data_IF_511568262842
#
_entry.id   IF_511568262842
#
_cell.length_a   1.000
_cell.length_b   1.000
_cell.length_c   1.000
_cell.angle_alpha   90.00
_cell.angle_beta   90.00
_cell.angle_gamma   90.00
#
_symmetry.space_group_name_H-M   'P 1'
#
loop_
_entity.id
_entity.type
_entity.pdbx_description
1 polymer ?
#
# COMPACT_ATOMS: atom_id res chain seq x y z
N UNK A 1 -19.28 43.14 44.98
CA UNK A 1 -18.60 43.76 43.75
C UNK A 1 -18.01 42.52 43.05
N UNK A 2 -18.30 42.04 41.83
CA UNK A 2 -19.50 41.25 40.82
C UNK A 2 -19.71 39.98 40.57
N UNK A 3 -20.78 39.64 40.34
CA UNK A 3 -21.36 38.32 40.20
C UNK A 3 -20.94 38.16 38.59
N UNK A 4 -20.27 36.57 38.67
CA UNK A 4 -21.11 36.13 37.19
C UNK A 4 -20.33 34.52 36.71
N UNK A 5 -21.08 33.57 36.64
CA UNK A 5 -21.85 32.79 35.78
C UNK A 5 -20.71 31.89 34.77
N UNK A 6 -20.27 30.69 34.85
CA UNK A 6 -22.13 28.89 34.79
C UNK A 6 -21.22 28.60 33.05
N UNK A 7 -20.59 27.37 33.15
CA UNK A 7 -21.69 26.89 31.88
C UNK A 7 -21.17 25.49 32.17
N UNK A 8 -22.23 24.69 32.62
CA UNK A 8 -22.00 23.04 32.59
C UNK A 8 -22.55 22.12 31.40
N UNK A 9 -21.96 21.05 31.87
CA UNK A 9 -22.80 19.88 30.54
C UNK A 9 -22.11 19.00 29.75
N UNK A 10 -21.86 17.44 29.10
CA UNK A 10 -22.83 16.75 30.07
C UNK A 10 -21.81 15.60 29.36
N UNK A 11 -21.87 14.49 30.65
CA UNK A 11 -21.50 12.96 30.30
C UNK A 11 -22.41 12.50 29.89
N UNK A 12 -21.88 12.05 28.15
CA UNK A 12 -22.61 10.84 27.07
C UNK A 12 -22.65 10.03 27.49
N UNK A 13 -23.46 9.18 28.41
CA UNK A 13 -23.32 7.90 28.49
C UNK A 13 -24.82 7.16 27.63
N UNK A 14 -24.67 6.72 26.59
CA UNK A 14 -25.51 6.19 25.53
C UNK A 14 -26.07 4.53 26.11
N UNK A 15 -26.97 4.88 27.27
CA UNK A 15 -27.88 3.73 27.33
C UNK A 15 -28.94 3.47 26.36
N UNK A 16 -28.79 2.83 25.31
CA UNK A 16 -29.81 2.41 24.11
C UNK A 16 -30.42 0.82 25.02
N UNK A 17 -31.44 0.86 25.27
CA UNK A 17 -32.74 -0.38 26.03
C UNK A 17 -33.39 -0.61 24.62
N UNK A 18 -33.03 -1.97 24.54
CA UNK A 18 -33.51 -2.56 23.33
C UNK A 18 -35.19 -3.05 23.90
N UNK A 19 -35.54 -2.49 23.55
CA UNK A 19 -37.08 -2.59 23.30
C UNK A 19 -38.09 -3.31 22.08
N UNK A 20 -37.87 -4.47 22.03
CA UNK A 20 -38.08 -5.24 21.22
C UNK A 20 -39.97 -5.66 21.02
N UNK A 21 -40.80 -5.00 20.11
CA UNK A 21 -42.33 -5.07 20.14
C UNK A 21 -42.14 -5.48 18.43
N UNK A 22 -42.52 -6.74 18.42
CA UNK A 22 -42.93 -7.32 16.97
C UNK A 22 -44.44 -6.73 16.04
N UNK A 23 -44.66 -6.42 15.24
CA UNK A 23 -45.32 -6.82 14.02
C UNK A 23 -45.03 -7.26 12.83
N UNK A 24 -45.40 -8.28 12.31
CA UNK A 24 -45.07 -9.17 11.08
C UNK A 24 -46.25 -8.36 10.09
N UNK A 25 -46.27 -8.04 8.83
CA UNK A 25 -46.50 -8.37 7.88
C UNK A 25 -45.60 -8.28 6.34
N UNK A 26 -46.15 -9.71 5.34
CA UNK A 26 -45.52 -10.28 4.45
C UNK A 26 -45.70 -9.20 3.24
N UNK A 27 -44.34 -9.24 2.47
CA UNK A 27 -44.63 -8.63 1.25
C UNK A 27 -42.69 -8.86 0.82
N UNK A 28 -42.25 -9.52 -0.45
CA UNK A 28 -41.51 -10.08 -0.76
C UNK A 28 -40.20 -8.98 -0.83
N UNK A 29 -39.14 -9.20 -0.14
CA UNK A 29 -37.91 -8.31 0.10
C UNK A 29 -36.42 -9.21 -0.55
N UNK A 30 -36.60 -8.21 -1.94
CA UNK A 30 -35.15 -7.93 -2.44
C UNK A 30 -33.78 -7.76 -1.79
N UNK A 31 -32.83 -9.21 -1.45
CA UNK A 31 -32.06 -9.03 -0.70
C UNK A 31 -31.09 -7.83 -0.84
N UNK A 32 -31.31 -6.88 -0.41
CA UNK A 32 -30.22 -5.76 -0.31
C UNK A 32 -28.97 -6.24 0.63
N UNK A 33 -27.99 -6.29 0.06
CA UNK A 33 -27.09 -6.58 0.97
C UNK A 33 -26.32 -5.15 2.09
N UNK A 34 -27.10 -4.94 3.47
CA UNK A 34 -27.11 -4.20 4.13
C UNK A 34 -26.01 -4.05 4.70
N UNK A 35 -24.87 -3.29 3.98
CA UNK A 35 -23.82 -2.27 4.95
C UNK A 35 -23.67 -2.06 5.96
N UNK A 36 -23.80 -2.05 7.46
CA UNK A 36 -24.21 -1.88 8.97
C UNK A 36 -23.41 -0.39 8.53
N UNK A 37 -24.78 0.55 9.13
CA UNK A 37 -24.23 2.26 9.44
C UNK A 37 -22.80 2.41 10.12
N UNK A 38 -22.41 1.56 11.01
CA UNK A 38 -21.42 1.23 11.78
C UNK A 38 -19.88 1.27 10.58
N UNK A 39 -20.24 0.23 10.15
CA UNK A 39 -19.16 0.48 8.46
C UNK A 39 -18.96 1.32 7.53
N UNK A 40 -20.67 1.94 7.50
CA UNK A 40 -20.31 2.90 6.58
C UNK A 40 -19.84 4.45 7.04
N UNK A 41 -19.96 4.75 8.53
CA UNK A 41 -18.92 5.93 9.35
C UNK A 41 -17.71 5.43 9.14
N UNK A 42 -17.54 4.71 9.42
CA UNK A 42 -15.45 4.12 9.63
C UNK A 42 -15.32 4.34 8.25
N UNK A 43 -16.12 4.10 7.20
CA UNK A 43 -14.89 4.18 5.83
C UNK A 43 -15.37 6.12 5.33
N UNK A 44 -16.29 6.95 6.48
CA UNK A 44 -16.16 8.26 5.89
C UNK A 44 -15.40 8.83 6.68
N UNK A 45 -14.94 8.29 8.04
CA UNK A 45 -14.10 8.63 8.72
C UNK A 45 -12.78 8.07 8.34
N UNK A 46 -12.10 6.81 7.76
CA UNK A 46 -11.05 6.64 6.94
C UNK A 46 -10.59 7.64 5.64
N UNK A 47 -11.63 8.08 5.00
CA UNK A 47 -11.73 8.98 3.93
C UNK A 47 -11.09 10.47 4.07
N UNK A 48 -12.23 10.72 5.18
CA UNK A 48 -11.59 12.04 5.73
C UNK A 48 -9.86 11.85 6.12
N UNK A 49 -9.19 11.07 7.30
CA UNK A 49 -8.45 11.18 7.39
C UNK A 49 -7.04 11.35 6.45
N UNK A 50 -7.67 10.17 5.25
CA UNK A 50 -6.55 10.03 3.98
C UNK A 50 -6.44 11.26 3.98
N UNK A 51 -7.52 12.63 3.15
CA UNK A 51 -7.52 13.28 2.54
C UNK A 51 -6.59 14.36 3.55
N UNK A 52 -6.82 14.34 5.22
CA UNK A 52 -6.14 15.73 5.56
C UNK A 52 -4.47 15.37 5.56
N UNK A 53 -3.80 14.15 5.90
CA UNK A 53 -2.84 13.77 5.46
C UNK A 53 -2.24 13.90 4.28
N UNK A 54 -2.96 14.22 3.08
CA UNK A 54 -2.69 14.94 1.91
C UNK A 54 -2.27 15.99 1.66
N UNK A 55 -3.01 16.92 2.28
CA UNK A 55 -2.76 18.59 2.95
C UNK A 55 -1.89 18.41 3.45
N UNK A 56 -1.06 17.44 4.32
CA UNK A 56 -0.21 17.58 5.90
C UNK A 56 1.13 17.41 4.88
N UNK A 57 1.92 18.55 5.01
CA UNK A 57 3.50 18.65 4.62
C UNK A 57 3.96 17.75 4.59
N UNK A 58 5.24 17.37 3.87
CA UNK A 58 5.85 16.09 4.37
C UNK A 58 6.59 16.36 5.33
N UNK A 59 6.90 16.07 6.44
CA UNK A 59 8.05 16.47 7.60
C UNK A 59 9.14 15.64 7.80
N UNK A 60 10.11 15.75 7.69
CA UNK A 60 11.30 14.38 7.75
C UNK A 60 11.23 13.75 9.09
N UNK A 61 10.64 14.58 10.10
CA UNK A 61 10.95 14.15 11.60
C UNK A 61 10.05 13.26 12.03
N UNK A 62 8.94 13.08 11.49
CA UNK A 62 7.79 12.23 11.67
C UNK A 62 7.63 10.98 11.30
N UNK A 63 7.99 10.20 12.17
CA UNK A 63 8.11 8.70 11.94
C UNK A 63 7.46 7.51 10.90
N UNK A 64 6.43 8.25 10.33
CA UNK A 64 6.09 7.78 9.07
C UNK A 64 6.67 8.40 7.91
N UNK A 65 7.75 9.49 8.09
CA UNK A 65 7.79 9.87 6.98
C UNK A 65 8.58 9.32 5.16
N UNK A 66 8.38 8.97 4.27
CA UNK A 66 8.88 8.20 3.24
C UNK A 66 7.87 7.02 3.43
N UNK A 67 6.47 6.45 4.57
CA UNK A 67 5.53 5.63 3.89
C UNK A 67 4.30 6.39 3.26
N UNK A 68 4.06 5.03 2.60
CA UNK A 68 2.88 5.57 1.68
C UNK A 68 1.47 5.28 2.61
N UNK A 69 0.73 5.91 3.02
CA UNK A 69 -0.46 6.01 3.67
C UNK A 69 -1.16 4.24 3.31
N UNK A 70 -1.94 3.82 4.36
CA UNK A 70 -2.06 2.58 4.57
C UNK A 70 -3.34 2.47 3.54
N UNK A 71 -3.75 1.49 2.70
CA UNK A 71 -4.90 1.17 1.58
C UNK A 71 -4.86 1.93 0.61
N UNK A 72 -3.85 2.74 0.64
CA UNK A 72 -3.80 4.28 -0.73
C UNK A 72 -3.05 3.43 -1.79
N UNK A 73 -3.27 3.66 -3.00
CA UNK A 73 -2.38 3.08 -4.50
C UNK A 73 -1.39 3.33 -4.14
N UNK A 74 -0.73 3.89 -3.63
CA UNK A 74 0.76 4.24 -3.68
C UNK A 74 1.73 2.99 -2.61
N UNK A 75 0.81 2.65 -2.09
CA UNK A 75 1.09 1.13 -1.12
C UNK A 75 0.77 -0.07 -1.95
N UNK A 76 -0.30 0.00 -2.45
CA UNK A 76 -0.33 -1.50 -3.56
C UNK A 76 0.64 -1.35 -4.67
N UNK A 77 1.18 -0.22 -4.94
CA UNK A 77 2.12 -0.09 -6.07
C UNK A 77 3.16 -0.67 -5.35
N UNK A 78 4.00 -0.09 -4.27
CA UNK A 78 4.94 -0.83 -3.89
C UNK A 78 5.00 -1.87 -3.21
N UNK A 79 3.68 -2.42 -2.77
CA UNK A 79 3.71 -4.06 -2.80
C UNK A 79 4.29 -4.85 -4.05
N UNK A 80 3.02 -4.26 -4.85
CA UNK A 80 3.30 -4.97 -6.44
C UNK A 80 4.80 -5.00 -6.94
N UNK A 81 5.35 -3.79 -6.76
CA UNK A 81 6.85 -3.35 -7.41
C UNK A 81 7.89 -4.35 -6.67
N UNK A 82 7.76 -4.72 -5.26
CA UNK A 82 8.27 -5.66 -3.93
C UNK A 82 9.34 -6.86 -4.94
N UNK A 83 8.43 -7.49 -5.12
CA UNK A 83 8.26 -8.81 -5.78
C UNK A 83 9.43 -8.64 -6.53
N UNK A 84 8.88 -7.97 -7.76
CA UNK A 84 10.16 -7.71 -9.03
C UNK A 84 11.39 -7.24 -8.70
N UNK A 85 11.66 -6.36 -7.66
CA UNK A 85 12.22 -5.39 -7.48
C UNK A 85 13.46 -6.60 -6.65
N UNK A 86 13.00 -7.40 -5.82
CA UNK A 86 13.55 -7.99 -5.17
C UNK A 86 13.85 -8.92 -5.67
N UNK A 87 13.32 -9.75 -7.09
CA UNK A 87 13.58 -10.81 -7.34
C UNK A 87 14.74 -10.61 -8.48
N UNK A 88 14.76 -8.82 -9.11
CA UNK A 88 15.85 -8.12 -9.52
C UNK A 88 17.13 -8.33 -9.02
N UNK A 89 17.36 -8.04 -7.87
CA UNK A 89 18.10 -7.88 -6.84
C UNK A 89 19.06 -9.28 -6.99
N UNK A 90 18.34 -10.32 -6.26
CA UNK A 90 18.74 -11.67 -6.35
C UNK A 90 19.53 -12.27 -7.45
N UNK A 91 19.16 -11.74 -8.77
CA UNK A 91 19.26 -12.23 -10.35
C UNK A 91 20.81 -11.45 -9.90
N UNK A 92 21.10 -10.17 -9.89
CA UNK A 92 22.29 -9.45 -9.92
C UNK A 92 23.29 -10.14 -9.06
N UNK A 93 22.65 -10.33 -7.79
CA UNK A 93 23.74 -10.74 -6.87
C UNK A 93 24.40 -12.30 -7.06
N UNK A 94 23.71 -12.95 -7.74
CA UNK A 94 23.63 -14.29 -8.31
C UNK A 94 24.70 -14.06 -9.50
N UNK A 95 24.47 -13.14 -10.35
CA UNK A 95 25.16 -12.81 -11.34
C UNK A 95 26.80 -12.32 -10.98
N UNK A 96 27.00 -11.67 -9.97
CA UNK A 96 28.16 -11.29 -9.40
C UNK A 96 28.84 -12.24 -8.81
N UNK A 97 28.23 -12.92 -7.78
CA UNK A 97 29.01 -14.24 -6.96
C UNK A 97 29.35 -15.14 -8.84
N UNK A 98 28.94 -15.18 -9.60
CA UNK A 98 29.06 -16.04 -10.84
C UNK A 98 30.21 -15.32 -11.60
N UNK A 99 30.23 -13.79 -11.58
CA UNK A 99 30.95 -13.75 -12.88
C UNK A 99 32.05 -12.63 -11.91
N UNK A 100 32.00 -12.02 -10.86
CA UNK A 100 33.09 -11.14 -10.02
C UNK A 100 34.11 -12.12 -9.86
N UNK A 101 35.28 -10.94 -9.39
CA UNK A 101 36.54 -11.30 -8.76
C UNK A 101 36.36 -11.31 -7.42
N UNK A 102 37.14 -12.92 -6.57
CA UNK A 102 37.62 -12.62 -5.60
C UNK A 102 38.17 -11.79 -4.88
N UNK A 103 37.90 -11.07 -3.92
CA UNK A 103 38.89 -10.45 -3.29
C UNK A 103 39.81 -10.87 -2.04
N UNK A 104 41.14 -10.40 -1.69
CA UNK A 104 41.74 -11.11 -0.80
C UNK A 104 41.05 -11.34 1.11
N UNK A 105 40.00 -10.19 0.56
CA UNK A 105 38.65 -9.80 2.15
C UNK A 105 37.51 -10.92 2.02
N UNK A 106 37.70 -12.12 0.89
CA UNK A 106 36.65 -13.13 0.59
C UNK A 106 35.41 -12.24 0.03
N UNK A 107 35.23 -11.01 -0.30
CA UNK A 107 34.36 -10.01 -0.72
C UNK A 107 34.44 -10.42 -2.37
N UNK A 108 33.03 -10.43 -3.23
CA UNK A 108 33.09 -10.68 -4.48
C UNK A 108 32.47 -9.14 -5.36
N UNK A 109 33.38 -8.47 -6.29
CA UNK A 109 33.59 -7.24 -6.63
C UNK A 109 33.20 -7.37 -8.41
N UNK A 110 32.49 -6.86 -8.58
CA UNK A 110 32.35 -6.91 -10.38
C UNK A 110 32.51 -5.07 -10.67
N UNK A 111 33.12 -5.00 -11.94
CA UNK A 111 33.62 -4.07 -12.96
C UNK A 111 32.17 -3.55 -13.26
N UNK A 112 31.76 -1.74 -13.24
CA UNK A 112 30.71 -1.88 -14.14
C UNK A 112 30.26 -2.46 -15.52
N UNK A 113 31.86 -2.19 -16.48
CA UNK A 113 31.63 -2.67 -17.59
C UNK A 113 31.37 -4.07 -17.86
N UNK A 114 31.70 -5.13 -16.77
CA UNK A 114 31.62 -6.43 -16.90
C UNK A 114 30.06 -6.70 -16.95
N UNK A 115 29.78 -6.25 -15.87
CA UNK A 115 27.95 -6.40 -15.23
C UNK A 115 27.46 -5.87 -16.65
N UNK A 116 27.48 -4.93 -17.42
CA UNK A 116 26.69 -4.40 -18.31
C UNK A 116 26.75 -5.02 -20.31
N UNK A 117 28.38 -5.89 -19.63
CA UNK A 117 28.98 -6.52 -21.13
C UNK A 117 27.68 -7.77 -21.06
N UNK A 118 27.51 -8.75 -20.11
CA UNK A 118 27.01 -9.78 -19.78
C UNK A 118 25.22 -10.27 -19.55
N UNK A 119 24.92 -9.26 -19.21
CA UNK A 119 23.58 -9.27 -18.78
C UNK A 119 22.72 -8.97 -19.95
N UNK A 120 22.98 -7.66 -20.74
CA UNK A 120 21.93 -7.31 -21.74
C UNK A 120 22.18 -8.21 -23.25
N UNK A 121 22.91 -8.78 -23.49
CA UNK A 121 22.99 -9.36 -24.43
C UNK A 121 22.03 -10.18 -25.26
N UNK A 122 22.05 -11.28 -24.15
CA UNK A 122 21.02 -12.52 -24.50
C UNK A 122 19.42 -11.55 -23.84
N UNK A 123 19.27 -11.30 -22.96
CA UNK A 123 17.68 -10.75 -22.99
C UNK A 123 17.32 -10.01 -24.44
N UNK A 124 17.78 -8.89 -24.60
CA UNK A 124 17.63 -8.17 -26.00
C UNK A 124 17.61 -9.22 -27.50
N UNK A 125 18.31 -10.03 -27.39
CA UNK A 125 18.09 -11.25 -28.71
C UNK A 125 17.11 -11.72 -27.96
N UNK A 126 16.79 -12.23 -27.12
CA UNK A 126 15.26 -12.82 -26.62
C UNK A 126 14.19 -12.46 -27.07
N UNK A 127 14.16 -10.97 -26.44
CA UNK A 127 13.35 -9.88 -26.85
C UNK A 127 13.13 -9.69 -27.97
N UNK A 128 13.72 -9.27 -28.75
CA UNK A 128 13.92 -9.03 -30.27
C UNK A 128 13.66 -10.06 -31.49
N UNK A 129 13.65 -11.62 -30.82
CA UNK A 129 13.18 -12.83 -31.93
C UNK A 129 11.68 -13.03 -31.20
N UNK A 130 11.42 -12.57 -29.75
CA UNK A 130 9.86 -12.73 -29.81
C UNK A 130 9.08 -12.22 -30.27
N UNK A 131 9.68 -10.50 -30.11
CA UNK A 131 8.91 -9.49 -31.21
C UNK A 131 8.57 -9.81 -32.46
N UNK A 132 9.60 -10.17 -32.87
CA UNK A 132 9.91 -10.32 -34.71
C UNK A 132 8.95 -11.52 -34.92
N UNK A 133 9.16 -12.60 -34.29
CA UNK A 133 7.92 -13.82 -34.74
C UNK A 133 6.62 -13.56 -34.25
N UNK A 134 6.24 -12.71 -33.81
CA UNK A 134 5.06 -12.14 -33.27
C UNK A 134 3.99 -11.39 -34.26
N UNK A 135 5.27 -10.70 -35.21
CA UNK A 135 4.62 -9.79 -36.52
C UNK A 135 4.70 -10.22 -37.66
N UNK A 136 5.27 -11.97 -37.68
CA UNK A 136 5.20 -12.39 -38.95
C UNK A 136 4.22 -13.42 -39.02
N UNK A 137 3.21 -13.68 -37.94
CA UNK A 137 2.23 -14.67 -37.83
C UNK A 137 0.70 -13.52 -38.12
#
# INVERSE_FOLDING_TARGET
MAMKETVNGIDNRIDINNNNNNNNNDSDEETYEYVSLSERIASYQKKLEAEQRKLEKPCKTKSDYGRPLEGSKTQARGIKAYDTIAQEIRDLCTFIANNGTKNDDNTITITFGQLFEVKYWPSIVSLLNNWINQRLT
#
